data_IF_725194535837
#
_entry.id   IF_725194535837
#
_cell.length_a   1.000
_cell.length_b   1.000
_cell.length_c   1.000
_cell.angle_alpha   90.00
_cell.angle_beta   90.00
_cell.angle_gamma   90.00
#
_symmetry.space_group_name_H-M   'P 1'
#
loop_
_entity.id
_entity.type
_entity.pdbx_description
1 polymer ?
#
# COMPACT_ATOMS: atom_id res chain seq x y z
N UNK A 1 -0.29 -2.37 8.63
CA UNK A 1 -0.36 -3.15 9.24
C UNK A 1 -1.31 -4.62 9.02
N UNK A 2 -2.22 -4.44 8.43
CA UNK A 2 -3.29 -5.43 7.95
C UNK A 2 -2.26 -6.84 7.17
N UNK A 3 -2.12 -6.66 6.08
CA UNK A 3 -1.13 -7.35 5.41
C UNK A 3 -0.14 -7.94 5.92
N UNK A 4 0.60 -7.56 6.51
CA UNK A 4 1.76 -8.29 7.07
C UNK A 4 1.92 -9.18 8.03
N UNK A 5 0.39 -9.02 9.32
CA UNK A 5 0.06 -9.38 10.43
C UNK A 5 -1.06 -10.91 9.39
N UNK A 6 -1.82 -10.74 8.40
CA UNK A 6 -2.54 -11.58 7.82
C UNK A 6 -1.18 -12.80 7.24
N UNK A 7 -0.11 -12.17 6.38
CA UNK A 7 0.39 -12.82 5.62
C UNK A 7 1.41 -13.66 7.25
N UNK A 8 1.68 -13.29 8.18
CA UNK A 8 2.04 -13.95 9.64
C UNK A 8 1.41 -15.15 9.68
N UNK A 9 0.07 -14.72 10.09
CA UNK A 9 -0.71 -15.62 10.63
C UNK A 9 -0.98 -16.85 9.96
N UNK A 10 -1.31 -16.61 8.32
CA UNK A 10 -1.46 -17.96 7.30
C UNK A 10 -0.15 -18.43 7.30
N UNK A 11 0.90 -17.84 7.44
CA UNK A 11 2.43 -18.30 7.36
C UNK A 11 2.27 -19.62 8.61
N UNK A 12 1.78 -19.17 9.69
CA UNK A 12 1.70 -20.22 10.97
C UNK A 12 0.59 -20.72 11.01
N UNK A 13 -0.30 -21.24 9.55
CA UNK A 13 -1.39 -21.67 10.02
C UNK A 13 -2.61 -21.24 10.82
N UNK A 14 -2.31 -20.38 11.28
CA UNK A 14 -3.31 -19.59 12.27
C UNK A 14 -4.61 -18.83 11.80
N UNK A 15 -4.33 -18.48 10.36
CA UNK A 15 -5.47 -18.34 9.48
C UNK A 15 -5.83 -18.55 8.14
N UNK A 16 -7.50 -18.82 8.00
CA UNK A 16 -6.97 -19.57 6.71
C UNK A 16 -7.38 -18.58 5.49
N UNK A 17 -6.37 -19.37 4.08
CA UNK A 17 -6.14 -18.48 2.81
C UNK A 17 -7.01 -17.26 2.81
N UNK A 18 -8.54 -17.84 2.63
CA UNK A 18 -9.51 -17.48 2.52
C UNK A 18 -10.09 -16.03 3.29
N UNK A 19 -9.78 -16.00 4.19
CA UNK A 19 -9.97 -15.11 5.07
C UNK A 19 -9.29 -13.67 5.23
N UNK A 20 -10.08 -12.85 4.75
CA UNK A 20 -9.57 -11.22 5.08
C UNK A 20 -9.19 -10.51 6.49
N UNK A 21 -8.34 -9.86 7.01
CA UNK A 21 -8.66 -9.46 7.82
C UNK A 21 -8.86 -7.92 7.80
N UNK A 22 -9.33 -7.05 6.84
CA UNK A 22 -9.39 -6.27 6.68
C UNK A 22 -10.49 -5.91 4.77
N UNK A 23 -11.41 -4.90 5.06
CA UNK A 23 -12.31 -5.13 3.93
C UNK A 23 -11.72 -4.23 2.51
N UNK A 24 -11.49 -4.85 1.69
CA UNK A 24 -9.95 -4.26 1.29
C UNK A 24 -11.08 -3.47 0.06
N UNK A 25 -11.75 -3.69 -0.84
CA UNK A 25 -13.18 -2.90 -1.47
C UNK A 25 -13.69 -1.37 -0.53
N UNK A 26 -14.15 -2.08 0.56
CA UNK A 26 -14.91 -1.23 1.29
C UNK A 26 -13.35 0.31 1.80
N UNK A 27 -12.37 -0.25 1.82
CA UNK A 27 -11.19 1.03 2.08
C UNK A 27 -11.13 1.46 0.49
N UNK A 28 -11.02 0.98 -0.68
CA UNK A 28 -11.13 1.70 -1.95
C UNK A 28 -12.02 2.65 -2.26
N UNK A 29 -13.16 2.19 -1.99
CA UNK A 29 -14.10 3.10 -1.72
C UNK A 29 -14.02 4.17 -1.44
N UNK A 30 -13.87 4.09 -0.11
CA UNK A 30 -13.83 4.96 0.61
C UNK A 30 -12.71 6.18 0.18
N UNK A 31 -11.55 5.81 -0.15
CA UNK A 31 -10.38 6.11 -0.28
C UNK A 31 -11.00 7.20 -1.84
N UNK A 32 -11.57 6.58 -2.74
CA UNK A 32 -12.21 7.06 -4.19
C UNK A 32 -13.17 7.87 -3.78
N UNK A 33 -14.18 8.11 -3.19
CA UNK A 33 -15.18 8.23 -3.27
C UNK A 33 -15.08 9.62 -1.83
N UNK A 34 -14.95 9.19 -0.61
CA UNK A 34 -14.92 10.28 -0.16
C UNK A 34 -13.75 11.09 0.17
N UNK A 35 -12.25 10.27 -0.05
CA UNK A 35 -10.99 10.85 0.37
C UNK A 35 -10.30 11.74 -0.75
N UNK A 36 -10.89 11.47 -2.10
CA UNK A 36 -10.30 12.34 -2.52
C UNK A 36 -10.96 13.47 -3.31
N UNK A 37 -10.10 15.01 -3.60
CA UNK A 37 -10.83 16.18 -4.20
C UNK A 37 -10.81 16.54 -5.37
N UNK A 38 -11.74 17.44 -6.00
CA UNK A 38 -12.00 17.40 -7.24
C UNK A 38 -10.64 18.48 -8.20
N UNK A 39 -9.76 18.72 -7.15
CA UNK A 39 -8.99 19.66 -7.53
C UNK A 39 -7.14 18.91 -7.83
N UNK A 40 -7.64 17.82 -7.14
CA UNK A 40 -6.33 16.47 -6.96
C UNK A 40 -5.92 16.77 -5.26
N UNK A 41 -4.95 15.81 -4.95
CA UNK A 41 -4.50 15.64 -3.44
C UNK A 41 -6.01 14.65 -2.84
N UNK A 42 -5.43 14.39 -1.39
CA UNK A 42 -6.75 13.63 -0.91
C UNK A 42 -6.68 14.21 0.91
N UNK A 43 -7.66 14.13 1.62
CA UNK A 43 -7.82 14.71 2.68
C UNK A 43 -8.53 13.31 3.64
N UNK A 44 -8.36 13.93 4.89
CA UNK A 44 -8.72 12.76 5.91
C UNK A 44 -10.51 12.17 6.08
N UNK A 45 -11.49 13.15 5.13
CA UNK A 45 -12.66 12.87 5.40
C UNK A 45 -13.53 14.35 4.60
N UNK A 46 -14.98 13.82 4.18
CA UNK A 46 -15.77 14.97 3.31
C UNK A 46 -15.90 16.29 4.43
N UNK A 47 -15.51 17.35 3.91
CA UNK A 47 -15.34 18.49 4.99
C UNK A 47 -14.04 18.89 5.41
N UNK A 48 -12.92 18.29 5.32
CA UNK A 48 -11.93 18.59 5.60
C UNK A 48 -10.81 18.78 4.66
N UNK A 49 -9.76 19.97 4.78
CA UNK A 49 -8.97 19.88 3.78
C UNK A 49 -8.41 19.21 3.47
N UNK A 50 -7.36 19.44 2.03
CA UNK A 50 -6.52 18.20 1.59
C UNK A 50 -5.07 18.67 2.02
N UNK A 51 -4.12 18.22 2.32
CA UNK A 51 -2.82 18.20 2.58
C UNK A 51 -2.09 16.79 2.09
N UNK A 52 -0.73 17.05 2.36
CA UNK A 52 0.02 16.22 1.62
C UNK A 52 0.93 15.32 2.16
N UNK A 53 -0.26 15.02 4.18
CA UNK A 53 0.28 13.68 4.53
C UNK A 53 -1.28 12.93 4.27
N UNK A 54 -2.38 13.12 3.96
CA UNK A 54 -3.39 12.40 3.86
C UNK A 54 -3.28 12.37 2.63
N UNK A 55 -2.76 12.94 1.36
CA UNK A 55 -2.39 12.92 0.22
C UNK A 55 -1.24 11.32 0.54
N UNK A 56 -0.21 11.16 0.77
CA UNK A 56 0.90 10.51 1.23
C UNK A 56 0.38 9.15 1.81
N UNK A 57 -0.81 9.06 2.90
CA UNK A 57 -1.15 7.87 3.18
C UNK A 57 -2.19 7.43 2.39
N UNK A 58 -3.00 7.92 2.13
CA UNK A 58 -4.30 7.17 1.59
C UNK A 58 -3.81 6.27 -0.20
N UNK A 59 -2.48 7.27 -0.52
CA UNK A 59 -2.46 6.39 -1.87
C UNK A 59 -1.25 5.51 -1.21
N UNK A 60 -1.41 5.19 -0.30
CA UNK A 60 0.11 4.20 -0.16
C UNK A 60 -1.25 2.89 0.66
N UNK A 61 -1.96 3.59 1.45
CA UNK A 61 -3.68 2.92 1.71
C UNK A 61 -4.41 1.77 0.20
N UNK A 62 -4.41 2.93 -0.46
CA UNK A 62 -5.15 2.44 -2.05
C UNK A 62 -3.65 1.21 -2.56
N UNK A 63 -2.38 1.91 -2.54
CA UNK A 63 -1.41 0.75 -3.30
C UNK A 63 -1.53 -0.96 -2.41
N UNK A 64 -1.50 -0.89 -1.51
CA UNK A 64 -1.97 -2.04 -0.25
C UNK A 64 -3.32 -3.06 -0.66
N UNK A 65 -4.20 -1.83 -0.61
CA UNK A 65 -5.70 -2.74 -1.11
C UNK A 65 -5.83 -3.14 -2.86
N UNK A 66 -5.44 -2.44 -3.46
CA UNK A 66 -5.76 -2.99 -4.77
C UNK A 66 -4.58 -4.06 -5.27
N UNK A 67 -2.86 -4.41 -4.36
CA UNK A 67 -2.61 -5.59 -4.53
C UNK A 67 -3.24 -6.63 -4.37
N UNK A 68 -4.44 -6.69 -3.50
CA UNK A 68 -4.70 -8.22 -2.51
C UNK A 68 -6.33 -8.17 -3.57
N UNK A 69 -6.86 -7.41 -4.70
CA UNK A 69 -7.93 -7.43 -4.75
C UNK A 69 -8.07 -7.30 -6.40
N UNK A 70 -8.55 -7.70 -7.30
CA UNK A 70 -9.26 -7.35 -9.04
C UNK A 70 -10.23 -6.77 -8.09
N UNK A 71 -10.44 -5.64 -8.64
CA UNK A 71 -11.39 -4.37 -8.55
C UNK A 71 -12.16 -4.63 -9.73
N UNK A 72 -13.24 -4.82 -9.28
CA UNK A 72 -14.34 -4.80 -10.71
C UNK A 72 -14.93 -3.12 -10.81
N UNK A 73 -14.65 -2.89 -12.18
CA UNK A 73 -14.67 -1.38 -12.38
C UNK A 73 -14.06 -0.37 -12.37
N UNK A 74 -12.94 -0.51 -11.60
CA UNK A 74 -12.21 0.09 -11.74
C UNK A 74 -11.11 -0.27 -12.91
N UNK A 75 -10.19 0.71 -13.46
CA UNK A 75 -9.52 0.57 -14.62
C UNK A 75 -8.30 0.00 -14.05
N UNK A 76 -7.45 -1.32 -15.17
CA UNK A 76 -6.63 -1.66 -14.66
C UNK A 76 -4.95 -0.44 -14.65
N UNK A 77 -5.03 0.37 -15.19
CA UNK A 77 -4.26 1.26 -15.46
C UNK A 77 -4.60 2.32 -13.70
N UNK A 78 -5.31 2.19 -13.38
CA UNK A 78 -5.20 3.19 -11.81
C UNK A 78 -4.35 2.66 -11.49
N UNK A 79 -5.02 1.30 -10.58
CA UNK A 79 -4.70 0.67 -10.05
C UNK A 79 -2.98 0.16 -10.13
N UNK A 80 -2.42 0.02 -11.82
CA UNK A 80 -0.96 -0.04 -12.01
C UNK A 80 -0.24 1.24 -11.71
N UNK A 81 -1.08 2.26 -11.49
CA UNK A 81 -0.66 3.77 -11.30
C UNK A 81 0.23 4.10 -9.72
N UNK A 82 -0.89 3.11 -9.35
CA UNK A 82 -0.05 3.07 -7.66
C UNK A 82 0.61 1.77 -7.45
N UNK A 83 1.96 2.12 -7.95
CA UNK A 83 2.76 1.27 -7.92
C UNK A 83 2.97 0.34 -6.39
N UNK A 84 3.64 -0.75 -6.14
CA UNK A 84 3.52 -1.86 -4.76
C UNK A 84 4.25 -1.07 -4.14
N UNK A 85 3.72 -0.70 -2.76
CA UNK A 85 4.48 -0.06 -1.79
C UNK A 85 4.95 -1.01 -0.77
N UNK A 86 6.15 -1.36 -0.77
CA UNK A 86 6.84 -1.76 0.53
C UNK A 86 5.67 -1.73 2.14
N UNK A 87 5.06 -3.04 2.78
CA UNK A 87 4.35 -2.57 3.67
C UNK A 87 5.22 -2.54 5.06
N UNK A 88 6.52 -2.66 4.78
CA UNK A 88 7.47 -2.20 6.29
C UNK A 88 7.55 -0.76 5.79
N UNK A 89 8.06 -0.30 4.99
CA UNK A 89 9.05 1.37 4.54
C UNK A 89 8.44 2.17 4.35
N UNK A 90 6.82 2.02 3.44
CA UNK A 90 6.05 3.01 2.72
C UNK A 90 7.28 3.50 1.85
N UNK A 91 7.32 2.76 1.18
CA UNK A 91 8.20 3.05 -0.54
C UNK A 91 8.05 2.13 -1.42
N UNK A 92 7.71 2.88 -2.96
CA UNK A 92 7.96 1.59 -4.12
C UNK A 92 8.81 0.32 -3.39
N UNK A 93 8.17 -1.03 -3.58
CA UNK A 93 9.55 -2.24 -3.49
C UNK A 93 10.41 -2.00 -4.12
N UNK A 94 10.72 -1.13 -5.35
CA UNK A 94 11.82 -1.46 -5.57
C UNK A 94 12.79 -0.42 -5.28
N UNK A 95 12.70 0.43 -4.74
CA UNK A 95 13.33 1.32 -4.30
C UNK A 95 14.00 0.82 -2.77
N UNK A 96 13.55 -0.13 -2.28
CA UNK A 96 13.44 -0.78 -1.16
C UNK A 96 14.81 -2.07 -1.34
N UNK A 97 14.36 -2.66 -2.51
CA UNK A 97 15.43 -3.42 -3.34
C UNK A 97 16.31 -3.15 -3.67
N UNK A 98 16.62 -1.22 -4.22
CA UNK A 98 17.72 -1.11 -5.04
C UNK A 98 18.39 -0.32 -3.66
N UNK A 99 17.94 0.13 -2.58
CA UNK A 99 19.07 0.49 -1.58
C UNK A 99 19.48 -0.93 -1.07
N UNK A 100 18.54 -2.36 -0.24
CA UNK A 100 19.15 -3.40 0.32
C UNK A 100 20.61 -3.69 -1.02
N UNK A 101 20.18 -3.95 -2.02
CA UNK A 101 21.39 -4.16 -3.31
C UNK A 101 22.88 -3.29 -3.02
N UNK A 102 22.58 -1.67 -3.24
CA UNK A 102 23.33 -1.08 -2.98
C UNK A 102 24.12 -1.03 -1.53
N UNK A 103 23.77 -1.32 -0.65
CA UNK A 103 23.78 -0.73 0.97
C UNK A 103 24.66 -2.52 1.41
N UNK A 104 23.80 -3.50 1.00
CA UNK A 104 24.36 -4.99 1.16
C UNK A 104 26.10 -5.20 0.67
N UNK A 105 25.71 -4.93 -0.47
CA UNK A 105 27.28 -5.08 -1.35
C UNK A 105 28.66 -4.59 -1.05
N UNK A 106 27.90 -2.88 0.14
CA UNK A 106 29.32 -2.33 0.67
C UNK A 106 29.32 -2.77 1.93
N UNK A 107 28.67 -3.81 2.78
CA UNK A 107 28.93 -4.35 4.23
C UNK A 107 29.92 -5.47 3.50
N UNK A 108 29.80 -6.55 2.53
CA UNK A 108 31.13 -7.33 2.04
C UNK A 108 32.27 -6.44 1.64
N UNK A 109 32.12 -5.22 0.92
CA UNK A 109 33.45 -5.15 0.48
C UNK A 109 34.40 -4.29 1.86
N UNK A 110 34.04 -3.76 2.90
CA UNK A 110 34.28 -3.81 4.13
C UNK A 110 35.21 -4.86 4.81
N UNK A 111 34.47 -5.82 4.85
CA UNK A 111 35.23 -7.02 5.04
C UNK A 111 36.02 -7.64 4.47
N UNK A 112 36.84 -7.45 3.65
CA UNK A 112 38.13 -7.86 3.04
C UNK A 112 38.77 -6.82 3.40
#
# INVERSE_FOLDING_TARGET
>A
AFPLVQTVLCSLGQLAADVDLYHAPGLLDYILVCAQTPHGGLRDKPGKGRDYYHTCYSLSGLAIAASAHSLEGVPREWIEGVRLVNPVFNVVNEQVETALRHFGQRNTAKAQ
#
